data_IF_629598828404
#
_entry.id   IF_629598828404
#
_cell.length_a   1.000
_cell.length_b   1.000
_cell.length_c   1.000
_cell.angle_alpha   90.00
_cell.angle_beta   90.00
_cell.angle_gamma   90.00
#
_symmetry.space_group_name_H-M   'P 1'
#
loop_
_entity.id
_entity.type
_entity.pdbx_description
1 polymer ?
#
# COMPACT_ATOMS: atom_id res chain seq x y z
N UNK A 1 5.40 1.52 5.40
CA UNK A 1 3.99 1.16 4.56
C UNK A 1 4.49 0.69 3.03
N UNK A 2 5.19 1.68 2.57
CA UNK A 2 5.57 1.07 1.12
C UNK A 2 6.76 0.34 1.13
N UNK A 3 7.37 0.17 1.81
CA UNK A 3 8.48 -0.66 2.05
C UNK A 3 7.88 -1.96 2.23
N UNK A 4 6.54 -1.87 2.75
CA UNK A 4 6.03 -3.31 3.30
C UNK A 4 5.20 -3.91 2.36
N UNK A 5 4.67 -3.24 1.13
CA UNK A 5 4.07 -3.60 0.24
C UNK A 5 4.98 -3.91 -0.80
N UNK A 6 6.21 -3.31 -0.99
CA UNK A 6 7.06 -3.72 -1.94
C UNK A 6 7.97 -5.01 -1.50
N UNK A 7 8.48 -5.22 0.02
CA UNK A 7 8.65 -6.15 0.51
C UNK A 7 7.78 -7.85 -0.12
N UNK A 8 6.02 -7.65 -0.17
CA UNK A 8 5.09 -8.16 -0.27
C UNK A 8 5.18 -8.66 -1.86
N UNK A 9 5.82 -7.87 -2.76
CA UNK A 9 5.42 -8.14 -4.17
C UNK A 9 6.49 -8.17 -4.78
N UNK A 10 6.31 -9.97 -5.06
CA UNK A 10 7.63 -10.77 -6.15
C UNK A 10 7.51 -9.90 -7.52
N UNK A 11 8.53 -10.47 -8.60
CA UNK A 11 8.80 -9.98 -9.73
C UNK A 11 7.74 -9.75 -10.67
N UNK A 12 7.05 -11.01 -10.61
CA UNK A 12 5.98 -11.03 -11.34
C UNK A 12 4.68 -10.51 -11.09
N UNK A 13 4.70 -9.94 -9.60
CA UNK A 13 3.60 -9.13 -9.52
C UNK A 13 3.73 -7.51 -9.87
N UNK A 14 5.19 -7.49 -10.05
CA UNK A 14 5.72 -5.85 -10.68
C UNK A 14 5.42 -5.83 -12.09
N UNK A 15 5.41 -6.86 -12.31
CA UNK A 15 5.52 -7.18 -13.92
C UNK A 15 3.99 -6.93 -14.45
N UNK A 16 2.67 -7.27 -13.91
CA UNK A 16 1.40 -7.35 -13.74
C UNK A 16 1.26 -6.26 -13.55
N UNK A 17 1.61 -5.34 -12.68
CA UNK A 17 1.71 -4.04 -11.83
C UNK A 17 2.01 -3.31 -13.33
N UNK A 18 2.87 -3.22 -13.58
CA UNK A 18 3.55 -2.73 -15.02
C UNK A 18 2.39 -2.60 -16.54
N UNK A 19 2.50 -3.61 -16.43
CA UNK A 19 1.07 -4.05 -17.94
C UNK A 19 -0.58 -3.64 -17.97
N UNK A 20 -0.71 -3.44 -16.44
CA UNK A 20 -1.80 -2.84 -16.05
C UNK A 20 -2.04 -0.95 -16.05
N UNK A 21 -0.53 -0.35 -15.66
CA UNK A 21 -0.18 0.62 -15.91
C UNK A 21 -0.35 1.18 -17.02
N UNK A 22 0.21 0.06 -18.07
CA UNK A 22 0.12 0.31 -19.20
C UNK A 22 -1.73 0.50 -20.40
N UNK A 23 -1.91 -0.30 -19.60
CA UNK A 23 -3.56 -0.27 -19.97
C UNK A 23 -4.05 0.81 -19.85
N UNK A 24 -4.14 1.31 -18.11
CA UNK A 24 -4.39 2.37 -18.02
C UNK A 24 -4.27 3.74 -19.12
N UNK A 25 -2.77 3.55 -19.57
CA UNK A 25 -2.21 4.30 -20.36
C UNK A 25 -3.10 4.62 -21.79
N UNK A 26 -3.09 3.56 -22.37
CA UNK A 26 -3.72 3.61 -23.67
C UNK A 26 -5.21 3.71 -23.42
N UNK A 27 -5.77 3.46 -22.40
CA UNK A 27 -7.78 4.24 -22.47
C UNK A 27 -7.40 5.48 -21.54
N UNK A 28 -6.30 6.47 -21.89
CA UNK A 28 -6.46 7.69 -21.56
C UNK A 28 -6.11 7.94 -23.04
N UNK A 29 -5.19 7.41 -23.66
CA UNK A 29 -5.52 8.06 -25.45
C UNK A 29 -6.44 7.93 -25.82
N UNK A 30 -7.11 7.23 -25.90
CA UNK A 30 -8.49 6.93 -26.02
C UNK A 30 -10.22 7.87 -25.69
N UNK A 31 -9.89 9.00 -24.73
CA UNK A 31 -10.12 10.17 -24.52
C UNK A 31 -10.08 10.94 -25.50
N UNK A 32 -11.33 11.21 -26.31
CA UNK A 32 -10.95 12.50 -27.42
C UNK A 32 -10.33 13.20 -27.10
N UNK A 33 -10.30 14.44 -25.71
CA UNK A 33 -9.95 15.91 -25.74
C UNK A 33 -8.72 15.38 -26.17
N UNK A 34 -7.94 14.45 -25.36
CA UNK A 34 -6.59 14.24 -25.54
C UNK A 34 -5.91 13.86 -27.11
N UNK A 35 -6.20 13.17 -28.02
CA UNK A 35 -5.98 13.21 -29.37
C UNK A 35 -6.21 14.73 -30.14
N UNK A 36 -7.12 15.50 -29.92
CA UNK A 36 -7.46 16.70 -30.18
C UNK A 36 -6.18 17.85 -30.38
N UNK A 37 -5.74 17.81 -28.97
CA UNK A 37 -4.69 18.25 -28.32
C UNK A 37 -3.36 18.63 -29.04
N UNK A 38 -3.35 17.11 -29.81
CA UNK A 38 -2.04 16.78 -30.37
C UNK A 38 -2.37 16.81 -31.73
N UNK A 39 -3.83 16.83 -32.43
CA UNK A 39 -3.57 16.60 -33.83
C UNK A 39 -4.38 18.29 -34.37
N UNK A 40 -3.68 19.41 -34.42
CA UNK A 40 -3.89 20.30 -34.71
C UNK A 40 -3.28 20.68 -36.01
N UNK A 41 -3.44 19.36 -36.78
CA UNK A 41 -3.02 19.57 -38.64
C UNK A 41 -3.46 20.54 -39.44
N UNK A 42 -4.86 20.77 -39.27
CA UNK A 42 -5.77 22.00 -40.40
C UNK A 42 -4.86 23.50 -40.11
N UNK A 43 -4.05 23.59 -39.33
CA UNK A 43 -3.45 25.25 -39.22
C UNK A 43 -2.59 25.17 -39.70
N UNK A 44 -1.86 24.24 -40.47
CA UNK A 44 -0.77 24.65 -41.58
C UNK A 44 -0.90 24.58 -42.94
N UNK A 45 -0.34 25.46 -43.72
CA UNK A 45 -0.62 25.77 -45.27
C UNK A 45 0.32 24.85 -45.74
N UNK A 46 1.58 24.11 -45.45
CA UNK A 46 1.78 23.63 -46.16
C UNK A 46 1.32 21.98 -46.28
N UNK A 47 1.67 21.29 -47.73
CA UNK A 47 0.86 19.66 -48.19
C UNK A 47 1.64 19.11 -47.07
N UNK A 48 2.66 18.92 -46.43
CA UNK A 48 3.48 17.90 -46.32
C UNK A 48 3.44 17.86 -44.59
N UNK A 49 3.03 19.11 -44.39
CA UNK A 49 3.03 19.06 -42.56
C UNK A 49 1.97 18.17 -41.75
N UNK A 50 0.40 17.93 -42.50
CA UNK A 50 -0.30 16.86 -42.12
C UNK A 50 0.22 15.52 -41.72
N UNK A 51 1.35 14.77 -42.72
CA UNK A 51 2.28 13.93 -42.45
C UNK A 51 3.00 14.05 -41.32
N UNK A 52 3.41 14.83 -41.17
CA UNK A 52 4.45 15.33 -39.71
C UNK A 52 3.67 15.16 -38.55
N UNK A 53 2.56 16.15 -38.19
CA UNK A 53 1.76 15.95 -37.40
C UNK A 53 1.04 14.73 -36.78
N UNK A 54 0.79 13.82 -38.12
CA UNK A 54 0.40 12.28 -37.69
C UNK A 54 0.73 11.50 -37.00
N UNK A 55 2.91 12.00 -36.93
CA UNK A 55 3.50 11.13 -36.43
C UNK A 55 3.92 11.39 -34.64
N UNK A 56 3.06 12.45 -34.54
CA UNK A 56 3.14 13.03 -33.40
C UNK A 56 2.15 12.04 -31.89
N UNK A 57 2.69 11.47 -31.48
CA UNK A 57 1.79 10.92 -30.05
C UNK A 57 2.64 11.02 -29.00
N UNK A 58 1.62 10.37 -27.40
CA UNK A 58 1.79 10.42 -26.32
C UNK A 58 2.41 9.33 -26.38
N UNK A 59 3.49 9.02 -25.13
CA UNK A 59 4.27 8.09 -25.42
C UNK A 59 4.06 7.55 -23.37
N UNK A 60 3.45 6.61 -23.23
CA UNK A 60 3.52 6.36 -21.89
C UNK A 60 4.41 6.63 -21.14
N UNK A 61 5.21 7.26 -19.97
CA UNK A 61 6.20 7.20 -19.31
C UNK A 61 6.18 6.59 -18.13
N UNK A 62 6.25 5.84 -17.52
CA UNK A 62 6.50 4.39 -16.77
C UNK A 62 6.52 4.77 -15.38
N UNK A 63 6.34 5.81 -14.53
CA UNK A 63 6.65 6.13 -13.27
C UNK A 63 7.52 4.90 -12.53
N UNK A 64 8.32 5.07 -11.89
CA UNK A 64 9.32 4.14 -10.61
C UNK A 64 8.00 3.81 -9.94
N UNK A 65 8.55 2.27 -9.82
CA UNK A 65 7.51 1.17 -8.59
C UNK A 65 7.32 1.67 -7.25
N UNK A 66 8.41 2.89 -6.82
CA UNK A 66 8.01 3.49 -5.65
C UNK A 66 6.84 4.40 -5.69
N UNK A 67 6.80 5.27 -6.61
CA UNK A 67 5.84 6.08 -6.77
C UNK A 67 4.47 5.64 -6.89
N UNK A 68 4.76 4.44 -7.61
CA UNK A 68 3.17 3.87 -7.69
C UNK A 68 2.48 3.47 -6.26
N UNK A 69 3.60 2.25 -5.65
CA UNK A 69 3.20 2.15 -4.17
C UNK A 69 3.11 3.20 -3.06
N UNK A 70 3.68 4.25 -3.29
CA UNK A 70 3.46 5.66 -2.62
C UNK A 70 1.72 6.37 -3.05
N UNK A 71 1.35 5.79 -4.06
CA UNK A 71 -0.10 5.85 -4.52
C UNK A 71 -1.10 5.53 -3.46
N UNK A 72 -1.17 4.73 -2.96
CA UNK A 72 -1.20 3.53 -2.11
C UNK A 72 -1.58 4.04 -0.86
N UNK A 73 -2.65 3.52 -0.04
CA UNK A 73 -3.00 4.28 1.58
C UNK A 73 -3.18 3.00 2.26
N UNK A 74 -3.37 2.86 3.38
CA UNK A 74 -4.32 2.37 4.23
C UNK A 74 -5.20 2.92 4.63
N UNK A 75 -6.87 1.92 4.68
CA UNK A 75 -8.04 2.69 5.36
C UNK A 75 -8.13 1.48 5.89
N UNK A 76 -9.69 1.88 6.32
CA UNK A 76 -10.53 0.93 7.89
C UNK A 76 -11.66 1.48 6.99
N UNK A 77 -13.01 0.75 6.50
CA UNK A 77 -14.00 0.63 6.28
C UNK A 77 -13.44 1.59 4.65
N UNK A 78 -14.47 2.43 4.47
CA UNK A 78 -14.34 3.26 3.45
C UNK A 78 -13.95 4.37 3.37
N UNK A 79 -12.96 4.77 4.32
CA UNK A 79 -11.99 6.04 4.60
C UNK A 79 -10.77 5.40 5.27
N UNK A 80 -9.32 6.58 4.71
CA UNK A 80 -8.31 6.65 4.80
C UNK A 80 -8.02 6.36 6.19
N UNK A 81 -7.27 5.89 6.69
CA UNK A 81 -6.71 5.61 8.08
C UNK A 81 -6.49 6.46 8.91
N UNK A 82 -6.28 8.29 7.99
CA UNK A 82 -5.99 9.63 8.43
C UNK A 82 -6.67 9.97 8.52
N UNK A 83 -7.92 9.31 8.36
CA UNK A 83 -9.47 10.08 8.64
C UNK A 83 -9.88 9.43 9.84
N UNK A 84 -9.33 8.61 10.59
CA UNK A 84 -9.99 7.58 11.52
C UNK A 84 -9.29 8.26 13.44
N UNK A 85 -10.46 7.70 13.98
CA UNK A 85 -9.94 7.96 15.46
C UNK A 85 -8.77 7.78 15.88
N UNK A 86 -8.02 8.14 16.42
CA UNK A 86 -6.84 7.63 17.20
C UNK A 86 -6.94 5.41 17.57
N UNK A 87 -7.84 5.59 18.17
CA UNK A 87 -7.76 3.96 18.48
C UNK A 87 -7.81 3.09 17.64
N UNK A 88 -8.61 3.29 16.17
CA UNK A 88 -8.56 2.26 14.91
C UNK A 88 -7.06 2.62 14.43
N UNK A 89 -6.56 3.90 14.31
CA UNK A 89 -5.28 4.07 13.65
C UNK A 89 -4.34 2.94 14.30
N UNK A 90 -4.23 3.28 15.52
CA UNK A 90 -3.50 2.40 16.33
C UNK A 90 -3.67 0.79 15.87
N UNK A 91 -5.24 0.42 15.81
CA UNK A 91 -5.22 -0.81 16.38
C UNK A 91 -4.87 -1.15 14.94
N UNK A 92 -5.15 -1.19 13.90
CA UNK A 92 -4.86 -1.45 12.40
C UNK A 92 -3.48 -1.43 12.09
N UNK A 93 -2.68 -0.30 12.16
CA UNK A 93 -1.34 -0.19 12.54
C UNK A 93 -0.56 -1.45 12.98
N UNK A 94 -0.91 -1.30 14.27
CA UNK A 94 -0.20 -2.71 14.98
C UNK A 94 -0.46 -3.68 14.22
N UNK A 95 -1.85 -4.17 13.79
CA UNK A 95 -2.12 -5.36 13.17
C UNK A 95 -1.49 -5.55 12.17
N UNK A 96 -1.50 -4.44 11.06
CA UNK A 96 -0.39 -4.99 9.99
C UNK A 96 1.07 -5.49 10.13
N UNK A 97 1.87 -4.38 10.92
CA UNK A 97 2.97 -4.40 11.16
C UNK A 97 3.03 -5.71 11.60
N UNK A 98 2.39 -6.35 13.15
CA UNK A 98 2.32 -7.74 13.54
C UNK A 98 2.22 -9.12 12.08
N UNK A 99 1.30 -8.79 11.57
CA UNK A 99 1.37 -9.53 10.58
C UNK A 99 2.38 -9.85 9.31
N UNK A 100 2.98 -8.37 9.07
CA UNK A 100 4.33 -8.44 7.74
C UNK A 100 5.32 -9.13 8.96
N UNK A 101 5.23 -9.39 9.94
CA UNK A 101 6.45 -9.94 10.43
C UNK A 101 6.33 -11.77 10.56
N UNK A 102 5.25 -12.26 10.36
CA UNK A 102 4.98 -13.72 9.86
C UNK A 102 5.35 -14.05 8.34
N UNK A 103 5.73 -15.04 8.13
CA UNK A 103 6.61 -15.82 7.28
C UNK A 103 8.08 -15.36 6.03
N UNK A 104 8.31 -13.88 7.06
CA UNK A 104 9.31 -12.96 6.18
C UNK A 104 10.62 -14.52 6.40
N UNK A 105 10.86 -15.09 7.10
CA UNK A 105 12.13 -16.05 7.27
C UNK A 105 11.74 -17.61 7.95
N UNK A 106 11.91 -18.41 7.38
CA UNK A 106 11.88 -19.67 7.61
C UNK A 106 13.69 -19.87 8.89
N UNK A 107 14.44 -19.42 8.43
CA UNK A 107 15.76 -20.04 8.93
C UNK A 107 15.60 -18.95 10.63
N UNK A 108 15.08 -18.24 10.85
CA UNK A 108 14.84 -16.85 11.75
C UNK A 108 14.84 -18.40 12.83
N UNK A 109 15.89 -18.39 13.73
CA UNK A 109 15.88 -18.98 15.10
C UNK A 109 14.51 -17.90 16.41
N UNK A 110 14.91 -16.76 16.23
CA UNK A 110 13.99 -15.91 17.48
C UNK A 110 13.84 -14.64 16.69
N UNK A 111 12.66 -13.86 16.97
CA UNK A 111 12.32 -12.41 16.59
C UNK A 111 12.01 -12.10 18.32
N UNK A 112 12.13 -10.83 18.27
CA UNK A 112 11.63 -9.97 19.13
C UNK A 112 10.76 -9.05 18.59
N UNK A 113 9.98 -8.92 19.70
CA UNK A 113 8.65 -7.90 19.53
C UNK A 113 8.37 -6.87 20.32
N UNK A 114 8.67 -6.21 20.46
CA UNK A 114 8.47 -5.03 21.49
C UNK A 114 7.13 -4.02 20.92
N UNK A 115 6.05 -3.80 22.07
CA UNK A 115 4.87 -2.92 21.54
C UNK A 115 4.60 -1.98 23.03
N UNK A 116 5.39 -0.68 23.14
CA UNK A 116 5.09 0.34 24.17
C UNK A 116 3.68 0.47 23.67
N UNK A 117 2.92 0.33 24.98
CA UNK A 117 1.26 0.96 25.54
C UNK A 117 0.13 0.43 24.26
N UNK A 118 0.24 -1.07 23.93
CA UNK A 118 -0.54 -1.79 23.11
C UNK A 118 -2.00 -1.20 23.39
N UNK A 119 -2.50 -0.51 24.17
CA UNK A 119 -3.88 -0.15 24.72
C UNK A 119 -4.34 1.25 24.11
N UNK A 120 -2.60 1.98 23.92
CA UNK A 120 -3.04 3.38 24.04
C UNK A 120 -4.23 3.83 22.83
N UNK A 121 -5.13 4.64 23.13
CA UNK A 121 -6.18 4.98 22.62
C UNK A 121 -7.88 4.32 22.34
N UNK A 122 -7.21 3.07 22.73
CA UNK A 122 -8.67 2.02 22.39
C UNK A 122 -9.50 1.73 23.45
N UNK A 123 -10.31 1.82 22.98
CA UNK A 123 -11.69 0.92 24.02
C UNK A 123 -11.51 0.19 24.42
N UNK A 124 -12.03 -0.24 25.59
CA UNK A 124 -12.10 -1.39 26.30
C UNK A 124 -12.20 -2.44 25.09
N UNK A 125 -13.28 -2.96 24.18
CA UNK A 125 -13.64 -4.14 23.53
C UNK A 125 -12.27 -3.97 22.13
N UNK A 126 -11.64 -2.78 22.04
CA UNK A 126 -10.51 -3.18 20.99
C UNK A 126 -9.17 -3.71 21.73
N UNK A 127 -9.08 -3.04 22.77
CA UNK A 127 -8.11 -3.70 23.94
C UNK A 127 -8.46 -4.88 24.21
N UNK A 128 -9.18 -5.58 24.61
CA UNK A 128 -9.81 -6.88 24.63
C UNK A 128 -9.68 -7.63 23.22
N UNK A 129 -9.82 -6.90 21.99
CA UNK A 129 -9.21 -7.30 21.03
C UNK A 129 -7.80 -7.76 20.58
N UNK A 130 -6.99 -6.61 20.97
CA UNK A 130 -5.64 -6.72 21.06
C UNK A 130 -5.19 -7.83 21.78
N UNK A 131 -5.85 -7.72 22.93
CA UNK A 131 -5.06 -8.97 23.62
C UNK A 131 -5.52 -10.31 22.99
N UNK A 132 -6.60 -10.82 22.98
CA UNK A 132 -7.02 -11.88 22.31
C UNK A 132 -5.87 -12.03 20.62
N UNK A 133 -5.40 -11.34 20.42
CA UNK A 133 -4.66 -11.17 18.96
C UNK A 133 -3.52 -11.39 19.41
N UNK A 134 -2.54 -10.88 20.03
CA UNK A 134 -1.22 -11.12 20.63
C UNK A 134 -1.30 -12.40 21.21
N UNK A 135 -2.40 -12.78 22.02
CA UNK A 135 -1.99 -14.26 22.74
C UNK A 135 -2.09 -14.78 21.63
N UNK A 136 -2.98 -15.34 20.60
CA UNK A 136 -3.03 -15.95 19.77
C UNK A 136 -1.74 -15.75 18.32
N UNK A 137 -1.64 -14.78 18.44
CA UNK A 137 -0.06 -14.83 17.71
C UNK A 137 1.21 -14.92 17.58
N UNK A 138 1.22 -15.04 19.19
CA UNK A 138 2.81 -15.63 20.04
C UNK A 138 2.73 -17.32 20.25
N UNK A 139 1.17 -17.64 20.43
CA UNK A 139 0.56 -19.27 20.50
C UNK A 139 1.19 -19.68 19.12
N UNK A 140 0.95 -18.88 18.36
CA UNK A 140 0.86 -19.94 16.76
C UNK A 140 2.54 -19.38 16.38
N UNK A 141 3.30 -18.49 16.49
CA UNK A 141 4.14 -18.33 16.21
C UNK A 141 5.46 -18.39 17.70
N UNK A 142 6.10 -19.67 17.86
CA UNK A 142 6.94 -20.11 18.64
C UNK A 142 8.11 -19.52 18.67
N UNK A 143 9.02 -18.91 17.46
CA UNK A 143 9.55 -18.23 17.06
C UNK A 143 9.90 -16.53 17.54
N UNK A 144 8.44 -16.65 18.09
CA UNK A 144 8.70 -14.76 18.37
C UNK A 144 8.45 -14.50 19.92
N UNK A 145 9.34 -13.90 20.51
CA UNK A 145 9.39 -13.78 22.01
C UNK A 145 9.08 -12.06 21.62
N UNK A 146 7.49 -12.08 22.43
CA UNK A 146 6.90 -10.70 22.82
C UNK A 146 7.38 -10.07 23.92
N UNK A 147 7.53 -8.99 23.91
CA UNK A 147 7.56 -7.68 25.14
C UNK A 147 6.43 -6.72 25.14
N UNK A 148 6.00 -5.92 26.54
CA UNK A 148 5.56 -4.97 25.75
C UNK A 148 5.35 -4.09 27.22
N UNK A 149 5.31 -2.71 27.25
CA UNK A 149 4.52 -1.58 28.50
C UNK A 149 3.18 -1.88 28.19
N UNK A 150 2.32 -1.68 29.67
CA UNK A 150 1.14 -1.67 29.62
C UNK A 150 0.94 -1.34 31.21
N UNK A 151 0.03 -0.25 30.83
CA UNK A 151 -0.54 0.07 32.30
C UNK A 151 -2.07 -0.71 32.63
N UNK A 152 -2.81 -1.46 31.36
CA UNK A 152 -3.83 -2.33 31.08
C UNK A 152 -3.57 -3.58 31.94
N UNK A 153 -5.04 -3.51 33.15
CA UNK A 153 -5.18 -5.16 33.77
C UNK A 153 -4.99 -5.55 32.54
N UNK A 154 -5.89 -5.65 31.59
CA UNK A 154 -6.48 -6.85 30.71
C UNK A 154 -5.21 -7.10 30.19
N UNK A 155 -4.27 -6.59 29.94
CA UNK A 155 -3.14 -7.25 29.01
C UNK A 155 -2.17 -8.58 30.16
N UNK A 156 -2.30 -7.96 31.55
CA UNK A 156 -1.64 -8.97 32.69
C UNK A 156 -2.68 -10.08 32.53
N UNK A 157 -3.89 -9.79 32.53
CA UNK A 157 -4.55 -11.63 32.53
C UNK A 157 -4.56 -12.09 31.26
#
# INVERSE_FOLDING_TARGET
MVDLLKDGLSDQDKLKIEKEYSHFFESLKEISDINDIINWQDTSELKEAKKFFSHINILPNMPPMQSILNSVRLGYSEEELSMQGLGHRNLVLLFVLINSLIGKNSDTALNVLTIEEPEAHLCINNTRLMVSFLKAFTDKNKTVQLFYSTHSTEFIN
#
